data_IF_699802947457
#
_entry.id   IF_699802947457
#
_cell.length_a   1.000
_cell.length_b   1.000
_cell.length_c   1.000
_cell.angle_alpha   90.00
_cell.angle_beta   90.00
_cell.angle_gamma   90.00
#
_symmetry.space_group_name_H-M   'P 1'
#
loop_
_entity.id
_entity.type
_entity.pdbx_description
1 polymer ?
#
# COMPACT_ATOMS: atom_id res chain seq x y z
N UNK A 1 10.39 -17.54 -15.90
CA UNK A 1 9.69 -18.42 -16.85
C UNK A 1 9.66 -19.61 -17.26
N UNK A 2 8.73 -20.10 -16.27
CA UNK A 2 8.52 -21.34 -15.94
C UNK A 2 7.20 -21.50 -15.30
N UNK A 3 6.49 -21.26 -15.67
CA UNK A 3 4.62 -21.49 -15.64
C UNK A 3 3.52 -21.82 -16.54
N UNK A 4 4.13 -22.23 -17.97
CA UNK A 4 3.14 -22.46 -18.95
C UNK A 4 2.61 -24.16 -19.02
N UNK A 5 2.79 -24.67 -18.36
CA UNK A 5 2.13 -26.15 -18.53
C UNK A 5 2.04 -27.00 -17.15
N UNK A 6 1.78 -26.03 -15.63
CA UNK A 6 1.21 -26.76 -14.57
C UNK A 6 -0.02 -27.07 -14.91
N UNK A 7 -1.01 -27.96 -15.28
CA UNK A 7 -2.45 -28.22 -15.38
C UNK A 7 -2.88 -29.15 -14.34
N UNK A 8 -3.59 -28.50 -13.61
CA UNK A 8 -4.72 -28.97 -12.40
C UNK A 8 -5.93 -29.86 -12.96
N UNK A 9 -4.86 -31.01 -12.92
CA UNK A 9 -6.25 -32.22 -13.67
C UNK A 9 -7.69 -32.03 -13.55
N UNK A 10 -8.56 -32.78 -13.55
CA UNK A 10 -10.12 -32.60 -12.81
C UNK A 10 -9.91 -33.71 -11.82
N UNK A 11 -8.81 -34.75 -11.64
CA UNK A 11 -9.02 -35.67 -10.70
C UNK A 11 -8.11 -35.28 -9.67
N UNK A 12 -7.40 -34.32 -9.77
CA UNK A 12 -6.52 -34.01 -8.38
C UNK A 12 -7.33 -32.55 -7.97
N UNK A 13 -7.67 -32.29 -8.72
CA UNK A 13 -9.21 -30.66 -8.01
C UNK A 13 -10.23 -32.07 -7.60
N UNK A 14 -10.89 -32.62 -7.97
CA UNK A 14 -11.73 -33.67 -6.94
C UNK A 14 -11.37 -34.34 -5.71
N UNK A 15 -9.57 -34.71 -5.47
CA UNK A 15 -9.29 -35.08 -4.66
C UNK A 15 -9.11 -34.07 -3.12
N UNK A 16 -9.12 -32.62 -3.88
CA UNK A 16 -9.14 -31.48 -2.77
C UNK A 16 -10.61 -30.84 -2.73
N UNK A 17 -11.46 -31.65 -3.15
CA UNK A 17 -12.64 -30.65 -2.53
C UNK A 17 -13.42 -30.93 -1.08
N UNK A 18 -12.70 -31.56 -0.29
CA UNK A 18 -13.44 -31.14 1.06
C UNK A 18 -12.05 -30.70 1.72
N UNK A 19 -10.82 -30.04 1.35
CA UNK A 19 -10.26 -29.32 1.68
C UNK A 19 -10.46 -28.11 1.81
N UNK A 20 -10.15 -27.18 3.13
CA UNK A 20 -10.23 -25.75 2.89
C UNK A 20 -9.19 -24.85 2.18
N UNK A 21 -9.44 -23.62 1.76
CA UNK A 21 -8.38 -22.53 0.77
C UNK A 21 -7.06 -22.95 1.94
N UNK A 22 -7.04 -22.87 2.55
CA UNK A 22 -5.52 -22.28 3.99
C UNK A 22 -5.13 -24.15 4.05
N UNK A 23 -6.08 -25.12 3.83
CA UNK A 23 -5.14 -26.70 3.63
C UNK A 23 -4.34 -26.72 2.42
N UNK A 24 -5.36 -26.40 1.22
CA UNK A 24 -4.86 -26.41 -0.01
C UNK A 24 -3.64 -25.66 -0.66
N UNK A 25 -3.23 -24.50 0.19
CA UNK A 25 -2.43 -23.55 0.06
C UNK A 25 -1.05 -24.43 0.71
N UNK A 26 -1.67 -24.83 2.26
CA UNK A 26 -0.45 -25.98 2.57
C UNK A 26 0.17 -27.07 1.97
N UNK A 27 -0.93 -27.70 1.49
CA UNK A 27 -0.30 -28.68 0.49
C UNK A 27 0.36 -28.63 -0.48
N UNK A 28 -0.51 -27.35 -1.18
CA UNK A 28 0.52 -27.06 -2.88
C UNK A 28 2.15 -26.17 -2.55
N UNK A 29 2.04 -25.70 -1.44
CA UNK A 29 3.52 -25.10 -0.55
C UNK A 29 4.46 -25.92 -0.05
N UNK A 30 3.69 -27.18 0.51
CA UNK A 30 5.02 -28.10 0.36
C UNK A 30 5.07 -29.22 -0.85
N UNK A 31 4.53 -28.77 -1.70
CA UNK A 31 4.84 -29.67 -3.11
C UNK A 31 5.44 -29.09 -4.32
N UNK A 32 5.52 -27.76 -4.27
CA UNK A 32 5.98 -26.85 -4.53
C UNK A 32 7.07 -25.38 -4.02
N UNK A 33 7.68 -25.01 -5.43
CA UNK A 33 8.41 -23.57 -4.61
C UNK A 33 7.14 -22.60 -4.39
N UNK A 34 7.02 -21.48 -3.99
CA UNK A 34 6.05 -20.24 -3.56
C UNK A 34 5.46 -20.00 -4.43
N UNK A 35 6.63 -19.65 -6.00
CA UNK A 35 5.81 -19.11 -7.36
C UNK A 35 4.42 -20.37 -7.64
N UNK A 36 5.29 -21.51 -7.77
CA UNK A 36 4.20 -22.84 -8.76
C UNK A 36 2.87 -22.63 -7.43
N UNK A 37 3.24 -22.76 -6.02
CA UNK A 37 1.80 -23.16 -5.31
C UNK A 37 0.99 -21.56 -5.57
N UNK A 38 1.59 -20.92 -5.39
CA UNK A 38 0.67 -19.34 -5.86
C UNK A 38 -0.45 -19.67 -6.99
N UNK A 39 0.63 -19.95 -8.08
CA UNK A 39 -0.27 -19.73 -9.42
C UNK A 39 -0.82 -21.41 -9.52
N UNK A 40 -0.87 -22.20 -8.89
CA UNK A 40 -1.84 -23.35 -8.75
C UNK A 40 -3.14 -23.28 -7.89
N UNK A 41 -2.89 -22.35 -6.61
CA UNK A 41 -3.88 -21.81 -5.46
C UNK A 41 -4.82 -20.93 -6.46
N UNK A 42 -3.90 -19.92 -7.24
CA UNK A 42 -5.34 -19.08 -8.40
C UNK A 42 -6.09 -19.98 -8.88
N UNK A 43 -5.17 -20.59 -9.99
CA UNK A 43 -6.23 -21.64 -10.77
C UNK A 43 -7.11 -22.83 -9.83
N UNK A 44 -7.22 -23.55 -8.68
CA UNK A 44 -7.94 -23.94 -7.91
C UNK A 44 -9.29 -22.88 -7.45
N UNK A 45 -8.99 -21.74 -7.26
CA UNK A 45 -10.09 -20.55 -6.86
C UNK A 45 -11.09 -20.42 -7.82
N UNK A 46 -10.35 -19.79 -9.26
CA UNK A 46 -11.15 -20.14 -10.15
C UNK A 46 -11.85 -21.39 -10.91
N UNK A 47 -11.55 -22.38 -10.26
CA UNK A 47 -11.92 -23.91 -11.19
C UNK A 47 -12.80 -24.30 -9.91
N UNK A 48 -12.61 -24.14 -8.69
CA UNK A 48 -13.86 -24.72 -7.83
C UNK A 48 -15.11 -24.47 -7.48
N UNK A 49 -16.25 -25.13 -7.63
CA UNK A 49 -17.86 -25.23 -7.39
C UNK A 49 -18.27 -24.75 -5.68
N UNK A 50 -17.28 -24.81 -5.46
CA UNK A 50 -17.52 -24.81 -3.58
C UNK A 50 -17.20 -23.47 -3.07
N UNK A 51 -18.46 -23.30 -2.77
CA UNK A 51 -18.79 -21.73 -1.91
C UNK A 51 -17.77 -20.84 -1.35
N UNK A 52 -17.18 -22.34 -0.56
CA UNK A 52 -16.34 -21.50 0.66
C UNK A 52 -15.02 -21.10 -0.43
N UNK A 53 -14.78 -22.11 -0.64
CA UNK A 53 -13.33 -21.53 -1.58
C UNK A 53 -13.74 -20.54 -2.74
N UNK A 54 -14.58 -20.29 -2.98
CA UNK A 54 -15.02 -18.84 -4.36
C UNK A 54 -15.40 -17.77 -3.17
N UNK A 55 -16.05 -18.05 -1.98
CA UNK A 55 -15.46 -16.74 -1.17
C UNK A 55 -14.21 -16.30 -0.47
N UNK A 56 -13.56 -17.62 -0.33
CA UNK A 56 -11.99 -17.17 0.14
C UNK A 56 -11.35 -16.73 -0.76
N UNK A 57 -11.45 -17.51 -2.35
CA UNK A 57 -10.45 -17.29 -3.19
C UNK A 57 -10.44 -15.58 -3.91
N UNK A 58 -11.81 -15.11 -3.27
CA UNK A 58 -11.57 -13.42 -3.58
C UNK A 58 -10.81 -12.83 -2.98
N UNK A 59 -10.32 -12.91 -1.67
CA UNK A 59 -9.39 -12.61 -0.83
C UNK A 59 -7.66 -13.13 -1.71
N UNK A 60 -7.88 -14.11 -1.15
CA UNK A 60 -6.54 -14.85 -1.86
C UNK A 60 -6.12 -14.44 -3.27
N UNK A 61 -7.08 -14.09 -4.23
CA UNK A 61 -6.67 -13.30 -5.51
C UNK A 61 -6.50 -11.60 -5.03
N UNK A 62 -7.05 -11.50 -4.50
CA UNK A 62 -6.80 -9.67 -4.25
C UNK A 62 -5.63 -9.68 -3.50
N UNK A 63 -5.35 -9.90 -2.42
CA UNK A 63 -4.26 -10.17 -1.33
C UNK A 63 -2.90 -10.26 -2.34
N UNK A 64 -2.95 -11.36 -3.24
CA UNK A 64 -1.73 -12.02 -3.86
C UNK A 64 -1.92 -10.78 -5.10
N UNK A 65 -2.33 -9.80 -5.63
CA UNK A 65 -2.58 -9.02 -6.81
C UNK A 65 -3.27 -9.46 -7.82
N UNK A 66 -4.30 -10.36 -8.40
CA UNK A 66 -4.43 -11.16 -9.49
C UNK A 66 -5.77 -10.65 -9.59
N UNK A 67 -6.00 -9.14 -10.27
CA UNK A 67 -7.16 -8.04 -10.36
C UNK A 67 -8.14 -8.83 -11.51
N UNK A 68 -7.35 -9.79 -12.46
CA UNK A 68 -8.01 -9.84 -13.98
C UNK A 68 -8.97 -11.17 -13.32
N UNK A 69 -7.97 -12.15 -12.91
CA UNK A 69 -9.28 -13.25 -12.39
C UNK A 69 -9.73 -13.14 -11.38
N UNK A 70 -9.54 -12.00 -10.23
CA UNK A 70 -10.45 -11.45 -9.25
C UNK A 70 -11.74 -11.06 -9.72
N UNK A 71 -11.89 -10.29 -10.85
CA UNK A 71 -12.59 -9.98 -11.52
C UNK A 71 -14.23 -10.79 -12.24
N UNK A 72 -12.84 -11.99 -12.64
CA UNK A 72 -14.17 -12.82 -13.19
C UNK A 72 -14.36 -13.60 -11.87
N UNK A 73 -13.62 -14.12 -10.70
CA UNK A 73 -14.59 -14.40 -9.17
C UNK A 73 -15.70 -13.86 -8.86
N UNK A 74 -15.96 -12.54 -9.19
CA UNK A 74 -16.45 -11.27 -8.41
C UNK A 74 -18.08 -11.80 -9.63
N UNK A 75 -17.58 -11.89 -11.09
CA UNK A 75 -18.83 -12.34 -12.08
C UNK A 75 -19.30 -13.55 -11.79
N UNK A 76 -18.92 -14.28 -11.10
CA UNK A 76 -18.95 -16.02 -10.99
C UNK A 76 -20.21 -15.73 -9.90
N UNK A 77 -19.24 -15.00 -8.55
CA UNK A 77 -20.22 -14.86 -6.90
C UNK A 77 -21.42 -14.31 -7.29
N UNK A 78 -21.24 -13.04 -7.99
CA UNK A 78 -22.66 -12.03 -8.51
C UNK A 78 -23.66 -13.03 -8.99
N UNK A 79 -23.17 -14.45 -10.13
CA UNK A 79 -24.04 -15.02 -10.42
C UNK A 79 -24.65 -16.02 -9.82
N UNK A 80 -24.32 -16.15 -8.60
CA UNK A 80 -24.56 -17.42 -7.47
C UNK A 80 -26.12 -17.53 -6.73
N UNK A 81 -26.35 -18.94 -6.52
CA UNK A 81 -28.02 -18.74 -5.47
C UNK A 81 -27.63 -18.31 -4.68
N UNK A 82 -26.15 -18.91 -4.17
CA UNK A 82 -26.27 -18.54 -2.50
C UNK A 82 -26.20 -16.82 -2.04
N UNK A 83 -26.92 -16.10 -1.46
CA UNK A 83 -26.98 -14.91 -1.06
C UNK A 83 -25.56 -14.71 -0.91
N UNK A 84 -24.78 -15.39 0.39
CA UNK A 84 -23.46 -14.69 1.14
C UNK A 84 -22.51 -14.56 -0.09
N UNK A 85 -22.31 -15.65 -0.95
CA UNK A 85 -21.63 -15.39 -2.22
C UNK A 85 -21.84 -14.32 -2.90
N UNK A 86 -22.88 -13.66 -3.32
CA UNK A 86 -23.54 -12.51 -3.37
C UNK A 86 -23.27 -11.42 -2.71
N UNK A 87 -23.26 -11.50 -2.00
CA UNK A 87 -22.49 -10.06 -0.59
C UNK A 87 -20.93 -10.24 -0.97
N UNK A 88 -20.25 -11.27 -0.88
CA UNK A 88 -18.79 -10.84 -0.92
C UNK A 88 -18.43 -10.29 -2.11
N UNK A 89 -19.28 -11.35 -3.20
CA UNK A 89 -19.23 -9.92 -4.43
C UNK A 89 -19.17 -8.55 -4.94
N UNK A 90 -20.36 -8.33 -3.99
CA UNK A 90 -20.69 -6.73 -3.68
C UNK A 90 -18.80 -6.25 -2.86
N UNK A 91 -18.90 -6.64 -1.94
CA UNK A 91 -17.94 -5.63 -1.77
C UNK A 91 -16.24 -5.64 -2.11
N UNK A 92 -16.41 -6.89 -3.01
CA UNK A 92 -15.03 -6.89 -3.67
C UNK A 92 -15.45 -5.99 -4.95
N UNK A 93 -16.21 -5.61 -5.37
CA UNK A 93 -16.80 -4.61 -6.40
C UNK A 93 -16.34 -3.14 -5.71
N UNK A 94 -16.46 -3.03 -4.69
CA UNK A 94 -16.38 -1.89 -4.38
C UNK A 94 -14.64 -2.15 -3.92
N UNK A 95 -14.46 -2.52 -3.60
CA UNK A 95 -12.75 -2.33 -3.35
C UNK A 95 -12.11 -2.28 -4.74
N UNK A 96 -12.57 -2.91 -5.36
CA UNK A 96 -11.94 -2.73 -7.35
C UNK A 96 -12.71 -1.16 -7.73
N UNK A 97 -13.62 -0.93 -7.55
CA UNK A 97 -14.24 0.32 -7.78
C UNK A 97 -12.75 1.53 -6.86
N UNK A 98 -13.16 1.38 -5.69
CA UNK A 98 -12.03 2.34 -4.98
C UNK A 98 -10.68 2.64 -5.68
N UNK A 99 -9.48 1.50 -6.28
CA UNK A 99 -8.80 1.19 -6.79
C UNK A 99 -8.38 2.38 -7.93
N UNK A 100 -9.57 2.20 -8.93
CA UNK A 100 -10.07 2.94 -10.11
C UNK A 100 -10.41 4.25 -9.70
N UNK A 101 -10.89 4.69 -8.60
CA UNK A 101 -11.32 6.15 -8.25
C UNK A 101 -12.59 6.26 -9.10
N UNK A 102 -13.43 5.17 -9.87
CA UNK A 102 -14.26 5.19 -10.61
C UNK A 102 -15.82 5.59 -9.97
N UNK A 103 -15.74 5.65 -8.37
CA UNK A 103 -17.13 6.17 -7.66
C UNK A 103 -17.04 6.93 -6.14
N UNK A 104 -17.87 7.55 -5.79
CA UNK A 104 -17.79 8.33 -4.72
C UNK A 104 -17.45 7.73 -3.75
N UNK A 105 -16.24 7.95 -2.66
CA UNK A 105 -15.98 7.75 -1.42
C UNK A 105 -17.27 7.88 -0.30
N UNK A 106 -18.27 8.73 0.03
CA UNK A 106 -18.89 8.87 1.08
C UNK A 106 -20.06 7.49 0.31
N UNK A 107 -20.24 7.37 -0.72
CA UNK A 107 -21.41 6.38 -1.30
C UNK A 107 -20.90 4.99 -1.18
N UNK A 108 -19.51 4.92 -1.09
CA UNK A 108 -19.19 3.60 -0.73
C UNK A 108 -19.38 3.08 0.57
N UNK A 109 -19.17 4.08 1.14
CA UNK A 109 -19.22 4.08 2.32
C UNK A 109 -20.32 3.76 2.86
N UNK A 110 -21.92 4.28 2.84
CA UNK A 110 -23.04 4.42 2.19
C UNK A 110 -23.48 2.60 2.57
N UNK A 111 -22.83 2.12 0.87
CA UNK A 111 -23.30 0.79 0.41
C UNK A 111 -22.77 -0.21 1.01
N UNK A 112 -21.69 0.22 1.88
CA UNK A 112 -20.69 -0.69 2.94
C UNK A 112 -21.94 -1.28 4.30
N UNK A 113 -21.79 -0.19 4.91
CA UNK A 113 -23.35 0.16 5.92
C UNK A 113 -24.14 -0.70 6.29
N UNK A 114 -24.82 -0.44 4.65
CA UNK A 114 -26.04 -0.91 4.84
C UNK A 114 -26.13 -2.56 4.57
N UNK A 115 -24.65 -3.01 3.82
CA UNK A 115 -24.67 -4.66 4.03
C UNK A 115 -24.59 -4.72 5.67
N UNK A 116 -25.67 -6.27 5.75
CA UNK A 116 -25.96 -7.19 6.84
C UNK A 116 -25.81 -8.74 5.95
N UNK A 117 -24.61 -8.92 7.01
CA UNK A 117 -24.53 -10.26 6.85
C UNK A 117 -23.87 -11.02 7.76
N UNK A 118 -24.63 -12.39 8.48
CA UNK A 118 -23.80 -13.39 9.97
C UNK A 118 -22.23 -14.05 9.13
N UNK A 119 -21.68 -13.85 7.93
CA UNK A 119 -20.70 -14.15 8.13
C UNK A 119 -19.42 -13.20 8.31
N UNK A 120 -18.60 -14.04 9.53
CA UNK A 120 -17.90 -12.87 10.30
C UNK A 120 -16.55 -12.26 9.71
N UNK A 121 -15.53 -12.91 8.30
CA UNK A 121 -15.13 -12.53 7.49
C UNK A 121 -15.81 -11.78 6.86
N UNK A 122 -16.78 -11.57 6.21
CA UNK A 122 -17.58 -10.51 5.82
C UNK A 122 -17.56 -9.44 6.06
N UNK A 123 -17.89 -9.21 7.60
CA UNK A 123 -18.29 -8.20 7.94
C UNK A 123 -16.68 -7.88 8.35
N UNK A 124 -15.57 -8.66 8.85
CA UNK A 124 -14.28 -7.88 9.04
C UNK A 124 -13.93 -7.39 7.71
N UNK A 125 -14.39 -7.92 6.71
CA UNK A 125 -13.72 -6.99 5.33
C UNK A 125 -14.50 -5.98 4.90
N UNK A 126 -15.93 -5.77 5.35
CA UNK A 126 -16.33 -4.08 4.83
C UNK A 126 -15.93 -3.43 5.93
N UNK A 127 -15.33 -3.58 7.08
CA UNK A 127 -14.66 -3.17 7.88
C UNK A 127 -13.57 -2.41 7.37
N UNK A 128 -12.56 -3.31 7.01
CA UNK A 128 -11.31 -2.61 6.51
C UNK A 128 -11.29 -2.02 4.96
N UNK A 129 -12.65 -2.12 4.51
CA UNK A 129 -13.11 -1.62 2.94
C UNK A 129 -13.05 -0.09 3.49
N UNK A 130 -14.08 0.26 4.82
CA UNK A 130 -14.64 1.66 5.11
C UNK A 130 -13.68 2.11 5.57
N UNK A 131 -12.50 1.74 6.42
CA UNK A 131 -11.32 2.49 6.64
C UNK A 131 -10.36 2.67 5.19
N UNK A 132 -10.13 1.94 4.37
CA UNK A 132 -9.96 1.78 3.10
C UNK A 132 -10.37 3.19 2.52
N UNK A 133 -11.62 3.91 2.41
CA UNK A 133 -12.10 5.04 2.02
C UNK A 133 -11.97 6.04 2.87
N UNK A 134 -11.38 6.02 3.86
CA UNK A 134 -11.14 7.17 5.16
C UNK A 134 -9.18 7.83 4.66
N UNK A 135 -8.83 6.19 3.98
CA UNK A 135 -7.32 6.38 4.19
C UNK A 135 -6.83 7.78 2.90
N UNK A 136 -7.90 6.94 1.56
CA UNK A 136 -7.91 7.65 0.88
C UNK A 136 -7.80 9.01 0.41
N UNK A 137 -8.84 9.66 1.72
CA UNK A 137 -9.49 10.90 1.94
C UNK A 137 -8.19 11.51 3.25
N UNK A 138 -6.70 10.89 2.92
CA UNK A 138 -5.71 11.28 3.89
C UNK A 138 -6.39 11.09 5.56
N UNK A 139 -7.51 10.47 6.06
CA UNK A 139 -8.20 10.48 7.35
C UNK A 139 -7.51 9.50 8.21
N UNK A 140 -6.40 9.57 8.40
CA UNK A 140 -5.44 8.37 8.98
C UNK A 140 -6.48 7.32 10.33
N UNK A 141 -6.81 8.73 11.19
CA UNK A 141 -7.33 8.62 12.61
C UNK A 141 -8.10 7.73 12.37
N UNK A 142 -9.34 7.06 11.17
CA UNK A 142 -10.46 6.72 11.17
C UNK A 142 -10.34 5.12 11.14
N UNK A 143 -8.84 5.00 11.66
CA UNK A 143 -8.57 3.44 11.53
C UNK A 143 -9.20 2.96 13.18
N UNK A 144 -8.74 4.07 14.07
CA UNK A 144 -9.40 3.62 15.57
C UNK A 144 -10.57 3.09 15.74
N UNK A 145 -11.65 3.08 14.61
CA UNK A 145 -12.82 2.84 14.97
C UNK A 145 -12.83 0.95 14.64
N UNK A 146 -11.91 0.95 13.56
CA UNK A 146 -11.46 -0.44 13.43
C UNK A 146 -11.11 -1.26 14.67
N UNK A 147 -10.17 -0.66 15.06
CA UNK A 147 -8.63 -1.25 16.03
C UNK A 147 -10.25 -1.68 17.55
N UNK A 148 -11.04 -0.56 17.50
CA UNK A 148 -11.95 -0.40 18.88
C UNK A 148 -12.85 -1.65 19.41
N UNK A 149 -12.88 -2.45 17.88
CA UNK A 149 -13.74 -3.74 17.60
C UNK A 149 -13.18 -5.16 17.23
N UNK A 150 -11.69 -4.58 16.83
CA UNK A 150 -10.50 -5.39 15.98
C UNK A 150 -10.76 -6.83 16.52
N UNK A 151 -10.42 -6.97 17.80
CA UNK A 151 -10.26 -8.26 18.72
C UNK A 151 -11.53 -9.09 18.65
N UNK A 152 -13.00 -8.43 18.63
CA UNK A 152 -14.13 -9.03 18.58
C UNK A 152 -14.65 -9.60 17.26
N UNK A 153 -14.11 -8.83 16.17
CA UNK A 153 -14.09 -9.20 14.75
C UNK A 153 -12.98 -10.09 14.42
N UNK A 154 -12.42 -10.48 15.08
CA UNK A 154 -10.92 -11.82 14.90
C UNK A 154 -11.27 -12.57 15.40
N UNK A 155 -11.73 -12.64 16.55
CA UNK A 155 -12.16 -13.71 17.54
C UNK A 155 -13.13 -14.68 16.76
N UNK A 156 -14.42 -13.64 16.26
CA UNK A 156 -15.58 -14.37 15.36
C UNK A 156 -14.93 -15.40 14.27
N UNK A 157 -13.71 -14.89 14.13
CA UNK A 157 -13.28 -15.43 12.35
C UNK A 157 -12.67 -16.92 12.90
N UNK A 158 -12.58 -18.10 12.47
CA UNK A 158 -12.18 -19.46 12.57
C UNK A 158 -10.92 -19.51 11.69
N UNK A 159 -11.22 -19.47 10.31
CA UNK A 159 -10.28 -19.50 9.29
C UNK A 159 -8.94 -19.33 9.57
N UNK A 160 -8.26 -19.54 9.40
CA UNK A 160 -6.70 -19.39 9.53
C UNK A 160 -5.91 -18.70 8.36
N UNK A 161 -6.40 -19.02 7.23
CA UNK A 161 -6.11 -18.33 6.11
C UNK A 161 -6.79 -16.72 6.09
N UNK A 162 -7.81 -16.36 6.46
CA UNK A 162 -8.10 -15.02 6.54
C UNK A 162 -7.92 -14.42 7.62
N UNK A 163 -7.26 -14.70 8.38
CA UNK A 163 -7.08 -14.37 9.50
C UNK A 163 -5.63 -13.94 9.47
N UNK A 164 -5.06 -14.38 8.88
CA UNK A 164 -3.83 -14.53 8.29
C UNK A 164 -3.78 -13.08 7.08
N UNK A 165 -4.66 -13.31 6.10
CA UNK A 165 -5.04 -12.20 5.09
C UNK A 165 -5.49 -10.95 5.70
N UNK A 166 -6.49 -10.86 6.76
CA UNK A 166 -6.58 -9.60 7.59
C UNK A 166 -5.41 -9.01 8.62
N UNK A 167 -5.01 -9.69 8.58
CA UNK A 167 -3.78 -9.24 10.00
C UNK A 167 -2.69 -8.59 8.61
N UNK A 168 -2.37 -8.96 7.35
CA UNK A 168 -1.71 -8.50 6.30
C UNK A 168 -2.13 -7.32 5.99
N UNK A 169 -3.58 -7.19 5.80
CA UNK A 169 -4.06 -5.55 5.78
C UNK A 169 -4.07 -4.64 7.09
N UNK A 170 -4.34 -5.23 8.01
CA UNK A 170 -4.08 -4.22 8.93
C UNK A 170 -2.16 -3.96 9.48
N UNK A 171 -2.14 -4.64 9.11
CA UNK A 171 -0.18 -3.99 9.57
C UNK A 171 0.29 -3.25 8.31
N UNK A 172 -0.31 -2.97 6.77
CA UNK A 172 -0.49 -2.33 5.85
C UNK A 172 -0.87 -1.44 6.32
N UNK A 173 -2.11 -1.13 7.26
CA UNK A 173 -2.97 0.12 7.29
C UNK A 173 -1.75 0.89 8.78
N UNK A 174 -1.90 0.14 9.71
CA UNK A 174 -1.27 0.27 11.23
C UNK A 174 0.08 1.35 10.88
N UNK A 175 1.36 0.30 9.99
CA UNK A 175 2.31 0.86 9.25
C UNK A 175 2.16 2.63 8.65
N UNK A 176 1.05 2.65 8.14
CA UNK A 176 0.57 4.02 7.48
C UNK A 176 0.08 5.17 8.49
N UNK A 177 -0.51 4.63 9.37
CA UNK A 177 -1.13 5.28 10.26
C UNK A 177 -0.09 6.05 11.65
N UNK A 178 0.80 4.54 12.32
CA UNK A 178 1.78 5.20 12.90
C UNK A 178 3.20 5.91 12.00
N UNK A 179 3.32 5.84 10.48
CA UNK A 179 4.23 6.86 9.91
C UNK A 179 3.80 7.90 10.11
N UNK A 180 2.21 8.22 9.49
CA UNK A 180 1.75 9.96 9.55
C UNK A 180 2.10 10.52 10.70
N UNK A 181 1.54 9.81 11.51
CA UNK A 181 1.82 10.39 13.11
C UNK A 181 3.23 10.09 13.91
N UNK A 182 4.35 9.92 13.12
CA UNK A 182 5.56 10.25 13.21
C UNK A 182 5.99 9.56 14.55
N UNK A 183 5.05 8.09 14.53
CA UNK A 183 5.32 6.90 15.77
C UNK A 183 6.38 5.90 14.85
N UNK A 184 7.78 6.19 14.61
CA UNK A 184 8.58 5.52 13.38
C UNK A 184 8.57 3.81 13.89
N UNK A 185 9.06 3.76 15.41
CA UNK A 185 9.15 2.20 15.77
C UNK A 185 8.22 1.72 15.56
N UNK A 186 6.91 1.74 15.55
CA UNK A 186 5.33 0.71 15.56
C UNK A 186 5.59 1.11 14.37
N UNK A 187 5.52 2.18 13.39
CA UNK A 187 5.37 2.19 11.78
C UNK A 187 6.26 0.90 11.06
N UNK A 188 7.70 0.98 11.36
CA UNK A 188 8.56 0.45 10.92
C UNK A 188 8.81 -1.18 11.26
N UNK A 189 7.89 -1.63 12.71
CA UNK A 189 7.64 -2.76 12.89
C UNK A 189 6.35 -3.33 11.88
N UNK A 190 5.64 -2.65 12.16
CA UNK A 190 4.42 -3.41 11.25
C UNK A 190 4.71 -3.34 9.50
N UNK A 191 5.66 -2.29 8.50
CA UNK A 191 5.80 -2.54 8.12
C UNK A 191 6.92 -4.40 7.53
N UNK A 192 7.81 -4.21 8.60
CA UNK A 192 8.24 -5.19 8.57
C UNK A 192 7.52 -6.72 8.31
N UNK A 193 6.32 -6.75 9.37
CA UNK A 193 5.67 -7.86 9.42
C UNK A 193 4.86 -8.10 8.02
N UNK A 194 4.49 -6.87 7.61
CA UNK A 194 3.85 -6.89 6.32
C UNK A 194 4.69 -7.62 4.90
N UNK A 195 5.97 -7.13 5.15
CA UNK A 195 6.97 -7.56 3.84
C UNK A 195 7.39 -8.61 3.96
N UNK A 196 7.63 -9.52 5.28
CA UNK A 196 7.91 -10.75 5.63
C UNK A 196 6.69 -11.87 5.02
N UNK A 197 5.02 -11.13 5.14
CA UNK A 197 4.13 -11.86 5.28
C UNK A 197 3.60 -12.12 3.88
N UNK A 198 3.87 -10.71 3.05
CA UNK A 198 3.36 -10.67 1.72
C UNK A 198 3.87 -11.31 0.63
N UNK A 199 3.38 -11.67 -0.21
CA UNK A 199 3.69 -12.73 -1.68
C UNK A 199 3.49 -12.12 -2.68
N UNK A 200 2.82 -11.18 -2.82
CA UNK A 200 2.54 -9.83 -3.48
C UNK A 200 3.41 -9.05 -3.64
N UNK A 201 4.27 -9.61 -5.34
CA UNK A 201 5.41 -8.10 -5.23
C UNK A 201 5.32 -6.81 -5.25
N UNK A 202 3.99 -6.15 -5.98
CA UNK A 202 3.59 -4.91 -5.77
C UNK A 202 3.75 -4.20 -4.37
N UNK A 203 2.92 -4.89 -3.65
CA UNK A 203 2.99 -4.72 -2.46
C UNK A 203 3.92 -4.83 -1.54
N UNK A 204 5.12 -5.45 -2.14
CA UNK A 204 6.44 -5.67 -0.92
C UNK A 204 6.80 -4.74 -1.25
N UNK A 205 6.80 -4.00 -2.99
CA UNK A 205 7.60 -2.73 -3.33
C UNK A 205 7.28 -1.57 -2.47
N UNK A 206 6.24 -1.41 -2.79
CA UNK A 206 5.60 -0.40 -1.92
C UNK A 206 5.51 0.09 -0.63
N UNK A 207 5.41 -1.42 -0.22
CA UNK A 207 6.46 -1.16 1.40
C UNK A 207 7.39 -0.98 1.78
N UNK A 208 8.57 -1.32 0.77
CA UNK A 208 9.86 -1.33 1.00
C UNK A 208 10.03 0.40 0.26
N UNK A 209 9.44 1.10 -0.37
CA UNK A 209 9.46 2.79 -0.68
C UNK A 209 8.96 3.08 0.80
N UNK A 210 7.96 2.99 1.01
CA UNK A 210 7.20 4.07 2.31
C UNK A 210 8.48 3.62 3.43
N UNK A 211 8.42 1.94 3.29
CA UNK A 211 9.87 2.01 4.81
C UNK A 211 10.96 3.02 4.62
N UNK A 212 11.90 2.93 3.32
CA UNK A 212 12.71 3.88 2.78
C UNK A 212 12.65 5.48 3.55
N UNK A 213 11.05 5.91 2.95
CA UNK A 213 10.91 7.20 3.50
C UNK A 213 10.51 7.61 5.11
N UNK A 214 10.72 6.31 5.78
CA UNK A 214 10.62 6.45 7.25
C UNK A 214 11.66 6.48 7.58
N UNK A 215 13.06 6.77 6.98
CA UNK A 215 14.44 7.04 7.73
C UNK A 215 14.88 8.35 7.24
N UNK A 216 13.99 9.02 6.09
CA UNK A 216 14.22 10.00 5.79
C UNK A 216 15.00 11.22 7.22
N UNK A 217 15.15 10.95 8.31
CA UNK A 217 15.08 11.75 9.78
C UNK A 217 16.21 11.36 10.47
N UNK A 218 16.84 10.15 9.75
CA UNK A 218 17.15 9.00 11.02
C UNK A 218 18.78 8.20 10.23
N UNK A 219 18.69 7.78 9.00
CA UNK A 219 19.75 7.38 7.95
C UNK A 219 19.30 7.13 7.30
N UNK A 220 20.69 8.11 6.09
CA UNK A 220 20.94 7.71 4.80
C UNK A 220 20.77 6.34 4.36
N UNK A 221 22.03 4.83 4.79
CA UNK A 221 21.73 4.02 4.28
C UNK A 221 20.57 2.23 4.52
N UNK A 222 20.09 3.29 5.48
CA UNK A 222 18.46 2.04 5.87
C UNK A 222 17.74 2.66 4.53
N UNK A 223 17.45 3.58 4.60
CA UNK A 223 16.54 4.33 3.62
C UNK A 223 16.51 3.97 2.23
N UNK A 224 18.57 3.70 1.50
CA UNK A 224 19.23 3.86 0.43
C UNK A 224 19.19 2.21 0.20
N UNK A 225 19.08 1.22 1.24
CA UNK A 225 18.68 0.12 0.96
C UNK A 225 17.62 -0.60 0.64
N UNK A 226 15.91 0.07 1.14
CA UNK A 226 14.89 -0.48 0.98
C UNK A 226 14.60 0.50 -0.65
N UNK A 227 15.23 1.30 -0.69
CA UNK A 227 14.60 1.62 -2.47
C UNK A 227 15.36 1.01 -3.29
N UNK A 228 16.77 0.28 -2.96
CA UNK A 228 17.28 -1.17 -4.12
C UNK A 228 16.37 -1.60 -4.25
N UNK A 229 15.75 -2.24 -2.75
CA UNK A 229 15.27 -3.70 -2.29
C UNK A 229 13.98 -2.94 -3.80
N UNK A 230 13.55 -1.85 -2.86
CA UNK A 230 12.02 -1.73 -3.91
C UNK A 230 12.23 -1.55 -5.42
N UNK A 231 13.53 -1.30 -6.11
CA UNK A 231 13.88 -1.43 -7.13
C UNK A 231 13.99 -2.20 -8.49
N UNK A 232 14.80 -3.25 -7.41
CA UNK A 232 15.18 -4.36 -7.80
C UNK A 232 13.81 -5.56 -7.86
N UNK A 233 12.63 -5.46 -6.97
CA UNK A 233 11.76 -6.03 -7.25
C UNK A 233 10.88 -5.33 -8.75
N UNK A 234 10.82 -4.02 -8.71
CA UNK A 234 9.97 -3.08 -9.56
C UNK A 234 10.81 -3.24 -10.35
N UNK A 235 12.12 -3.75 -11.19
CA UNK A 235 12.59 -4.08 -12.31
C UNK A 235 12.52 -5.53 -12.70
N UNK A 236 11.99 -6.38 -11.63
CA UNK A 236 11.98 -7.99 -11.95
C UNK A 236 10.84 -8.04 -12.48
N UNK A 237 9.45 -7.67 -12.21
CA UNK A 237 8.10 -7.34 -12.52
C UNK A 237 8.23 -6.35 -13.98
N UNK A 238 9.23 -5.83 -14.26
CA UNK A 238 8.49 -4.86 -15.14
C UNK A 238 7.71 -3.54 -15.14
N UNK A 239 8.05 -3.08 -13.74
CA UNK A 239 6.86 -2.36 -13.48
C UNK A 239 7.21 -0.82 -13.71
N UNK A 240 7.77 -0.21 -14.73
CA UNK A 240 8.00 0.92 -15.27
C UNK A 240 7.83 2.26 -14.51
N UNK A 241 6.39 2.34 -14.47
CA UNK A 241 6.44 3.45 -13.83
C UNK A 241 6.37 3.41 -12.45
N UNK A 242 6.77 1.93 -11.93
CA UNK A 242 7.67 2.42 -9.97
C UNK A 242 9.25 2.55 -10.51
N UNK A 243 9.81 1.88 -10.94
CA UNK A 243 11.05 2.40 -11.48
C UNK A 243 11.44 3.52 -11.58
N UNK A 244 10.53 4.17 -12.29
CA UNK A 244 11.10 5.93 -12.66
C UNK A 244 10.83 6.23 -11.28
N UNK A 245 9.42 6.37 -10.48
CA UNK A 245 9.04 7.03 -9.49
C UNK A 245 10.48 6.92 -8.42
N UNK A 246 11.11 5.82 -8.31
CA UNK A 246 11.87 5.44 -7.48
C UNK A 246 13.47 5.77 -7.81
N UNK A 247 13.61 6.33 -9.11
CA UNK A 247 14.92 6.58 -9.48
C UNK A 247 15.00 8.40 -10.02
N UNK A 248 13.97 8.60 -10.09
CA UNK A 248 13.51 10.17 -10.04
C UNK A 248 12.65 11.00 -9.17
N UNK A 249 12.17 10.37 -8.21
CA UNK A 249 11.66 11.05 -7.43
C UNK A 249 12.14 10.61 -5.99
N UNK A 250 11.91 8.91 -5.19
CA UNK A 250 12.18 8.45 -3.90
C UNK A 250 14.20 9.00 -3.73
N UNK A 251 14.82 8.56 -4.63
CA UNK A 251 16.20 8.27 -4.14
C UNK A 251 17.00 9.76 -4.42
N UNK A 252 16.64 10.59 -5.33
CA UNK A 252 16.72 11.88 -5.58
C UNK A 252 16.33 12.69 -4.17
N UNK A 253 15.32 12.43 -3.46
CA UNK A 253 14.56 13.43 -2.36
C UNK A 253 15.60 12.88 -1.46
N UNK A 254 15.67 11.43 -0.96
CA UNK A 254 16.43 10.88 0.03
C UNK A 254 17.88 11.77 0.33
N UNK A 255 18.52 11.53 -1.28
CA UNK A 255 19.96 11.84 -1.11
C UNK A 255 20.23 13.50 -0.96
N UNK A 256 19.19 13.98 -1.20
CA UNK A 256 19.30 15.40 -1.43
C UNK A 256 18.97 15.65 0.07
N UNK A 257 18.42 15.34 0.84
CA UNK A 257 17.97 15.57 1.82
C UNK A 257 18.81 15.20 3.22
N UNK A 258 20.21 14.25 2.65
CA UNK A 258 20.67 13.97 3.37
C UNK A 258 22.23 14.61 2.99
N UNK A 259 22.30 16.10 1.49
CA UNK A 259 23.23 16.68 1.62
C UNK A 259 24.29 15.29 0.71
N UNK A 260 23.86 14.33 -0.13
CA UNK A 260 24.78 13.13 -0.62
C UNK A 260 24.48 13.07 -2.02
N UNK A 261 24.61 14.14 -2.68
CA UNK A 261 23.97 13.74 -4.28
C UNK A 261 24.62 13.92 -5.21
N UNK A 262 26.21 13.29 -4.98
CA UNK A 262 27.08 13.03 -5.80
C UNK A 262 26.61 12.20 -6.74
N UNK A 263 26.44 11.53 -8.33
CA UNK A 263 26.35 10.92 -8.97
C UNK A 263 24.75 10.83 -9.27
N UNK A 264 24.14 11.87 -8.25
CA UNK A 264 22.39 11.38 -8.42
C UNK A 264 21.96 13.00 -9.50
N UNK A 265 21.29 12.21 -9.94
CA UNK A 265 20.25 12.75 -11.16
C UNK A 265 18.60 12.78 -10.83
N UNK A 266 17.73 13.70 -11.90
CA UNK A 266 16.19 12.76 -11.94
C UNK A 266 15.82 13.93 -13.10
N UNK A 267 15.00 13.14 -13.42
CA UNK A 267 14.18 13.83 -15.06
C UNK A 267 13.03 14.69 -14.44
N UNK A 268 12.63 14.75 -13.00
CA UNK A 268 11.73 15.76 -12.47
C UNK A 268 12.15 17.08 -12.28
N UNK A 269 11.94 18.07 -12.44
CA UNK A 269 12.51 19.36 -11.92
C UNK A 269 12.35 19.88 -10.71
N UNK A 270 11.34 19.04 -9.82
CA UNK A 270 11.17 19.58 -8.30
C UNK A 270 12.23 18.73 -7.57
N UNK A 271 12.82 17.65 -8.10
CA UNK A 271 13.85 16.70 -7.22
C UNK A 271 15.08 17.18 -8.01
N UNK A 272 15.26 17.95 -9.29
CA UNK A 272 16.18 18.51 -9.70
C UNK A 272 16.62 20.25 -9.24
N UNK A 273 15.88 20.78 -8.37
CA UNK A 273 15.39 21.95 -8.17
C UNK A 273 16.69 21.66 -6.43
N UNK A 274 15.41 20.32 -5.45
CA UNK A 274 15.82 20.01 -4.59
C UNK A 274 17.54 19.38 -4.58
N UNK A 275 17.85 18.74 -5.33
CA UNK A 275 19.48 18.27 -5.83
C UNK A 275 20.11 19.59 -5.41
N UNK A 276 20.10 20.89 -6.61
CA UNK A 276 20.85 21.94 -6.47
C UNK A 276 20.68 22.41 -5.09
N UNK A 277 19.75 22.50 -4.28
CA UNK A 277 19.85 23.27 -2.87
C UNK A 277 20.38 22.47 -2.20
N UNK A 278 20.52 21.44 -2.26
CA UNK A 278 21.44 20.11 -1.27
C UNK A 278 23.31 20.80 -1.75
N UNK A 279 23.24 20.90 -3.06
CA UNK A 279 24.67 21.72 -3.19
C UNK A 279 24.97 22.73 -3.20
N UNK A 280 24.08 23.68 -2.84
CA UNK A 280 24.31 25.27 -2.27
C UNK A 280 23.73 26.30 -3.52
N UNK A 281 23.40 25.74 -4.68
CA UNK A 281 22.98 26.23 -5.68
C UNK A 281 21.56 26.58 -5.74
N UNK A 282 21.43 27.58 -4.84
CA UNK A 282 19.80 28.20 -4.38
C UNK A 282 19.27 29.01 -5.77
N UNK A 283 20.27 30.12 -6.55
CA UNK A 283 19.83 30.69 -7.33
C UNK A 283 19.01 29.32 -8.65
N UNK A 284 20.07 28.96 -8.61
CA UNK A 284 19.46 27.56 -9.83
C UNK A 284 18.27 27.29 -9.45
N UNK A 285 18.30 26.78 -8.47
CA UNK A 285 16.99 25.99 -7.90
C UNK A 285 15.48 26.92 -8.07
N UNK A 286 15.74 28.34 -7.45
CA UNK A 286 14.71 29.32 -7.72
C UNK A 286 14.20 29.24 -9.29
N UNK A 287 15.63 29.38 -10.00
CA UNK A 287 15.13 29.76 -11.80
C UNK A 287 14.29 27.88 -12.17
N UNK A 288 14.73 27.29 -11.42
CA UNK A 288 14.15 25.89 -12.00
C UNK A 288 12.63 25.37 -11.35
N UNK A 289 12.38 26.12 -10.08
CA UNK A 289 11.10 26.12 -9.57
C UNK A 289 10.23 27.28 -9.71
N UNK A 290 10.67 28.37 -10.24
CA UNK A 290 9.68 29.17 -11.06
C UNK A 290 8.75 28.62 -12.24
N UNK A 291 9.03 28.01 -13.21
CA UNK A 291 8.30 26.95 -14.00
C UNK A 291 7.29 25.97 -13.08
N UNK A 292 7.44 25.60 -12.01
CA UNK A 292 6.77 24.44 -11.21
C UNK A 292 5.48 25.08 -10.66
N UNK A 293 4.33 24.34 -10.96
CA UNK A 293 2.86 24.71 -9.97
C UNK A 293 3.17 24.32 -8.31
N UNK A 294 3.56 25.30 -7.73
CA UNK A 294 3.73 24.70 -6.24
C UNK A 294 2.20 24.55 -5.30
N UNK A 295 1.81 23.50 -5.77
CA UNK A 295 0.77 22.81 -5.64
C UNK A 295 0.58 21.80 -4.67
N UNK A 296 1.93 21.43 -3.98
CA UNK A 296 2.03 20.51 -2.85
C UNK A 296 3.50 21.02 -1.94
N UNK A 297 3.14 20.54 -0.69
CA UNK A 297 3.91 21.27 1.18
C UNK A 297 5.35 21.22 0.59
N UNK A 298 5.84 20.00 -0.04
CA UNK A 298 6.90 19.32 -0.88
C UNK A 298 7.63 20.46 -2.02
N UNK A 299 6.73 20.90 -2.82
CA UNK A 299 7.54 22.27 -3.51
C UNK A 299 7.12 23.65 -3.34
N UNK A 300 6.52 23.58 -2.54
CA UNK A 300 6.73 25.12 -1.59
C UNK A 300 7.71 24.93 -0.54
N UNK A 301 7.83 23.86 0.20
CA UNK A 301 9.02 23.47 1.36
C UNK A 301 10.66 23.88 0.13
N UNK A 302 10.66 23.35 -1.06
CA UNK A 302 11.54 23.67 -1.87
C UNK A 302 11.71 24.93 -2.29
N UNK A 303 10.92 25.71 -2.61
CA UNK A 303 10.68 26.96 -3.09
C UNK A 303 11.17 27.74 -1.65
N UNK A 304 10.48 27.53 -0.58
CA UNK A 304 11.18 28.52 0.58
C UNK A 304 12.70 28.25 1.21
N UNK A 305 13.28 26.87 0.79
CA UNK A 305 14.59 26.76 0.74
C UNK A 305 15.67 27.51 -0.18
N UNK A 306 14.90 27.37 -1.47
CA UNK A 306 15.80 28.52 -2.57
C UNK A 306 15.66 29.63 -1.99
N UNK A 307 14.74 30.26 -1.73
CA UNK A 307 14.51 31.82 -1.59
C UNK A 307 14.79 32.11 0.07
N UNK A 308 15.00 31.31 0.72
CA UNK A 308 15.30 31.57 2.24
C UNK A 308 13.66 32.31 2.82
N UNK A 309 12.67 32.06 2.19
CA UNK A 309 11.40 32.63 2.76
C UNK A 309 10.22 31.82 3.69
N UNK A 310 10.60 32.49 4.85
CA UNK A 310 10.17 31.30 5.91
C UNK A 310 8.61 31.93 5.82
N UNK A 311 8.05 32.60 5.26
CA UNK A 311 6.46 32.67 4.90
C UNK A 311 5.94 31.24 4.15
N UNK A 312 6.57 30.80 3.05
CA UNK A 312 6.08 29.24 2.25
C UNK A 312 6.95 28.31 3.07
N UNK A 313 7.89 28.47 4.05
CA UNK A 313 8.20 27.34 4.80
C UNK A 313 7.33 27.22 5.87
N UNK A 314 6.65 28.60 6.56
CA UNK A 314 5.49 28.32 7.18
C UNK A 314 4.37 27.33 6.71
N UNK A 315 3.97 28.11 5.36
CA UNK A 315 2.68 27.64 4.74
C UNK A 315 2.99 25.98 4.56
N UNK A 316 4.40 25.36 4.06
CA UNK A 316 4.43 24.32 3.83
C UNK A 316 4.02 23.62 4.91
N UNK A 317 4.78 24.13 6.00
CA UNK A 317 4.44 23.48 7.62
C UNK A 317 2.74 23.18 7.40
N UNK A 318 2.25 23.80 7.38
CA UNK A 318 0.56 24.23 8.11
C UNK A 318 0.07 22.93 6.59
N UNK A 319 0.17 23.13 5.36
CA UNK A 319 -0.26 22.52 4.58
C UNK A 319 -0.32 20.61 4.77
N UNK A 320 1.34 20.83 5.24
CA UNK A 320 1.70 18.87 5.83
C UNK A 320 0.41 18.56 6.59
N UNK A 321 0.38 19.56 7.95
CA UNK A 321 -0.65 19.35 8.79
C UNK A 321 -2.31 19.30 8.57
N UNK A 322 -2.75 20.24 8.10
CA UNK A 322 -3.88 20.65 7.77
C UNK A 322 -4.48 19.55 6.04
N UNK A 323 -3.76 19.71 5.70
CA UNK A 323 -4.17 18.65 4.46
C UNK A 323 -3.89 17.40 4.17
N UNK A 324 -2.57 16.94 4.61
CA UNK A 324 -2.22 15.46 4.56
C UNK A 324 -2.20 14.85 6.41
N UNK A 325 -2.90 15.25 6.77
CA UNK A 325 -2.36 14.74 8.32
C UNK A 325 -1.28 14.25 8.14
N UNK A 326 0.28 14.75 7.91
CA UNK A 326 1.39 14.19 7.92
C UNK A 326 2.67 14.79 9.20
N UNK A 327 2.20 14.77 10.12
CA UNK A 327 3.59 14.77 11.40
C UNK A 327 4.80 14.18 11.13
N UNK A 328 5.01 13.31 10.31
CA UNK A 328 6.40 13.22 9.68
C UNK A 328 7.13 13.96 8.89
N UNK A 329 6.63 14.71 7.56
CA UNK A 329 7.16 15.01 6.94
C UNK A 329 6.60 16.94 7.18
N UNK A 330 5.93 17.05 7.89
CA UNK A 330 6.10 18.51 8.52
C UNK A 330 7.12 18.80 9.33
N UNK A 331 7.92 17.79 9.66
CA UNK A 331 9.34 18.10 10.21
C UNK A 331 10.48 18.74 9.12
N UNK A 332 10.35 18.36 8.32
CA UNK A 332 10.78 19.22 7.27
C UNK A 332 11.13 20.79 6.76
N UNK A 333 10.23 21.35 7.00
CA UNK A 333 9.72 22.79 7.11
C UNK A 333 10.06 23.68 8.32
N UNK A 334 9.95 22.25 9.35
CA UNK A 334 10.02 22.56 10.55
C UNK A 334 11.50 23.16 10.89
N UNK A 335 12.29 21.83 10.52
CA UNK A 335 13.94 21.90 10.93
C UNK A 335 14.60 22.82 9.71
N UNK A 336 14.07 23.44 8.89
CA UNK A 336 14.80 24.72 7.96
C UNK A 336 13.95 26.20 8.65
N UNK A 337 13.27 25.98 9.00
CA UNK A 337 12.94 27.27 10.00
C UNK A 337 13.96 27.54 11.39
N UNK A 338 13.86 26.37 12.29
CA UNK A 338 14.77 26.45 13.44
C UNK A 338 16.63 26.66 12.76
N UNK A 339 16.80 26.31 11.60
CA UNK A 339 18.02 26.49 11.05
C UNK A 339 18.45 28.10 10.62
N UNK A 340 17.34 28.55 10.16
CA UNK A 340 17.30 29.92 10.07
C UNK A 340 16.56 31.11 11.69
N UNK A 341 16.72 30.48 12.37
CA UNK A 341 15.97 30.79 13.99
C UNK A 341 15.31 31.22 14.34
N UNK A 342 14.11 30.68 14.14
CA UNK A 342 12.74 31.23 14.65
C UNK A 342 12.50 30.14 15.86
N UNK A 343 13.07 29.22 16.31
CA UNK A 343 12.40 28.23 17.22
C UNK A 343 13.01 27.69 18.02
#
# INVERSE_FOLDING_TARGET
MYSENIKLTSGYISSMTELTLGQVILLLSHEHNDEVAIELTRKYCLQSTNNEIQKKGLEFLYINGFYDDLKELIKLNEGSEHYSNRLWAKVYQIVLARRTRSYPLEQMRRELQDIKTDDPELRCLIEFTIVDTYYSQLEFGQIGNLLSKQQALFDAIHDQFMLSAFNLRLYQKLFIYYWKKNELIMARKYAFRAINQTTNPITKLNMHVNLALTYTFDTYYQGMYHLKEALKIAKKHNYSKKVYGIENHNIPFLSANFNKVDGISSEDPTEQAHIEIAKGNYDKATEILQDVELNSPFKLYYMGLATQDRNMLTESYKLFIEKRNDYFFSRLPLNALKEMGEI
#
